data_IF_890330165599
#
_entry.id   IF_890330165599
#
_cell.length_a   1.000
_cell.length_b   1.000
_cell.length_c   1.000
_cell.angle_alpha   90.00
_cell.angle_beta   90.00
_cell.angle_gamma   90.00
#
_symmetry.space_group_name_H-M   'P 1'
#
loop_
_entity.id
_entity.type
_entity.pdbx_description
1 polymer ?
#
# COMPACT_ATOMS: atom_id res chain seq x y z
N UNK A 1 33.27 40.41 42.25
CA UNK A 1 32.28 40.88 42.17
C UNK A 1 31.21 39.65 41.91
N UNK A 2 30.36 39.75 42.67
CA UNK A 2 29.33 38.46 42.94
C UNK A 2 28.35 38.84 41.89
N UNK A 3 28.01 38.05 41.00
CA UNK A 3 26.93 37.56 40.07
C UNK A 3 25.75 37.11 40.92
N UNK A 4 24.34 38.04 41.10
CA UNK A 4 23.32 37.31 41.93
C UNK A 4 22.20 36.42 40.77
N UNK A 5 22.17 35.14 40.89
CA UNK A 5 21.77 34.64 39.77
C UNK A 5 20.80 33.96 40.56
N UNK A 6 19.48 34.85 40.63
CA UNK A 6 18.52 34.57 41.35
C UNK A 6 16.82 35.21 40.79
N UNK A 7 16.57 34.91 39.57
CA UNK A 7 15.18 34.69 39.23
C UNK A 7 14.49 33.61 38.55
N UNK A 8 13.64 32.85 39.13
CA UNK A 8 13.13 31.16 38.41
C UNK A 8 12.29 31.93 37.34
N UNK A 9 13.18 31.33 35.90
CA UNK A 9 12.08 31.63 34.93
C UNK A 9 10.69 30.63 35.03
N UNK A 10 9.45 31.57 35.39
CA UNK A 10 8.36 30.55 35.66
C UNK A 10 8.01 31.22 33.77
N UNK A 11 7.83 29.09 33.55
CA UNK A 11 7.57 28.76 31.84
C UNK A 11 6.02 28.55 32.23
N UNK A 12 5.12 29.31 31.29
CA UNK A 12 4.01 29.75 31.29
C UNK A 12 3.50 28.00 30.89
N UNK A 13 2.00 26.88 31.44
CA UNK A 13 1.50 25.89 31.98
C UNK A 13 1.65 25.78 30.19
N UNK A 14 2.47 24.58 29.54
CA UNK A 14 1.84 24.27 28.08
C UNK A 14 0.81 23.30 28.16
N UNK A 15 -0.55 24.05 27.91
CA UNK A 15 -1.51 23.37 27.48
C UNK A 15 -1.81 22.22 26.55
N UNK A 16 -2.23 21.26 26.69
CA UNK A 16 -2.20 19.94 25.54
C UNK A 16 -2.31 20.30 24.24
N UNK A 17 -1.49 20.84 23.38
CA UNK A 17 -2.01 20.85 22.24
C UNK A 17 -2.01 20.08 20.55
N UNK A 18 -2.29 18.65 21.67
CA UNK A 18 -1.79 17.85 20.86
C UNK A 18 -3.44 16.53 21.22
N UNK A 19 -4.49 17.25 21.42
CA UNK A 19 -5.51 16.62 21.29
C UNK A 19 -5.97 16.37 19.92
N UNK A 20 -5.16 15.49 19.32
CA UNK A 20 -5.44 14.75 17.94
C UNK A 20 -7.15 14.73 17.52
N UNK A 21 -8.07 15.81 17.17
CA UNK A 21 -9.17 15.85 16.66
C UNK A 21 -9.06 14.74 15.50
N UNK A 22 -8.55 13.45 15.78
CA UNK A 22 -9.65 12.13 15.34
C UNK A 22 -11.05 12.05 14.98
N UNK A 23 -11.40 12.90 14.77
CA UNK A 23 -13.11 13.17 14.22
C UNK A 23 -13.59 11.68 13.45
N UNK A 24 -13.51 10.50 14.13
CA UNK A 24 -13.81 8.84 13.62
C UNK A 24 -15.10 9.52 14.65
N UNK A 25 -16.44 9.92 13.76
CA UNK A 25 -17.43 10.10 13.66
C UNK A 25 -18.15 8.08 14.22
N UNK A 26 -18.48 8.07 15.17
CA UNK A 26 -19.21 6.69 15.70
C UNK A 26 -20.29 6.07 14.71
N UNK A 27 -20.62 6.77 13.95
CA UNK A 27 -21.58 6.78 12.72
C UNK A 27 -21.33 5.66 11.59
N UNK A 28 -20.14 5.55 11.31
CA UNK A 28 -19.26 5.05 9.90
C UNK A 28 -19.11 3.42 10.50
N UNK A 29 -18.39 3.13 11.66
CA UNK A 29 -18.44 1.91 11.66
C UNK A 29 -19.60 0.63 12.09
N UNK A 30 -20.79 1.58 12.75
CA UNK A 30 -21.81 0.49 12.22
C UNK A 30 -22.44 0.31 11.12
N UNK A 31 -22.12 1.10 9.90
CA UNK A 31 -22.70 0.84 8.90
C UNK A 31 -21.60 0.36 8.01
N UNK A 32 -20.32 0.06 7.96
CA UNK A 32 -19.03 -1.06 7.56
C UNK A 32 -19.47 -2.36 7.98
N UNK A 33 -19.72 -2.47 9.35
CA UNK A 33 -20.28 -3.95 9.67
C UNK A 33 -21.34 -4.11 9.15
N UNK A 34 -22.53 -3.78 8.99
CA UNK A 34 -23.70 -4.20 8.40
C UNK A 34 -23.36 -4.53 6.80
N UNK A 35 -22.65 -3.57 6.29
CA UNK A 35 -21.80 -4.13 4.88
C UNK A 35 -21.12 -5.36 4.64
N UNK A 36 -20.39 -5.41 5.72
CA UNK A 36 -19.42 -6.58 5.65
C UNK A 36 -20.16 -7.95 6.27
N UNK A 37 -21.30 -7.98 7.14
CA UNK A 37 -22.36 -9.04 7.18
C UNK A 37 -22.82 -9.22 5.99
N UNK A 38 -23.62 -8.16 5.57
CA UNK A 38 -24.72 -8.50 3.84
C UNK A 38 -23.54 -9.22 2.78
N UNK A 39 -21.93 -9.14 2.58
CA UNK A 39 -21.26 -9.25 1.90
C UNK A 39 -20.97 -10.61 2.38
N UNK A 40 -20.74 -10.92 3.84
CA UNK A 40 -20.36 -12.52 3.77
C UNK A 40 -21.69 -13.29 3.37
N UNK A 41 -23.00 -12.88 3.98
CA UNK A 41 -24.00 -13.79 3.43
C UNK A 41 -24.38 -13.61 1.89
N UNK A 42 -24.03 -12.73 1.29
CA UNK A 42 -24.37 -13.06 -0.13
C UNK A 42 -23.37 -14.10 -0.55
N UNK A 43 -21.65 -14.39 -0.15
CA UNK A 43 -20.84 -14.88 -0.84
C UNK A 43 -20.89 -16.30 0.35
N UNK A 44 -22.12 -16.68 0.64
CA UNK A 44 -21.70 -17.86 1.85
C UNK A 44 -20.44 -18.10 2.91
N UNK A 45 -19.90 -17.45 3.02
CA UNK A 45 -18.45 -17.15 4.04
C UNK A 45 -19.30 -16.85 5.18
N UNK A 46 -18.27 -17.80 6.12
CA UNK A 46 -18.93 -18.15 7.78
C UNK A 46 -18.05 -17.13 8.51
N UNK A 47 -19.21 -16.42 8.89
CA UNK A 47 -18.68 -15.00 9.72
C UNK A 47 -18.22 -15.79 11.57
N UNK A 48 -16.95 -15.05 11.87
CA UNK A 48 -16.98 -15.43 12.69
C UNK A 48 -17.53 -15.21 14.08
N UNK A 49 -17.55 -16.43 14.88
CA UNK A 49 -18.76 -15.94 16.17
C UNK A 49 -18.36 -15.30 17.00
N UNK A 50 -17.86 -13.90 17.09
CA UNK A 50 -17.38 -13.10 17.88
C UNK A 50 -18.07 -11.89 16.97
N UNK A 51 -18.59 -11.75 15.94
CA UNK A 51 -19.08 -10.59 15.51
C UNK A 51 -20.99 -11.26 15.81
N UNK A 52 -21.33 -12.60 16.13
CA UNK A 52 -22.45 -12.60 15.95
C UNK A 52 -22.98 -11.61 17.33
N UNK A 53 -23.53 -10.48 17.11
CA UNK A 53 -24.99 -9.48 18.05
C UNK A 53 -25.69 -10.55 18.62
N UNK A 54 -24.96 -10.61 20.01
CA UNK A 54 -26.07 -11.29 21.13
C UNK A 54 -27.49 -10.81 21.02
N UNK A 55 -28.08 -11.20 20.85
CA UNK A 55 -29.73 -11.14 20.48
C UNK A 55 -30.26 -10.03 22.02
N UNK A 56 -29.97 -9.12 22.01
CA UNK A 56 -30.90 -8.07 22.75
C UNK A 56 -32.09 -9.37 23.73
N UNK A 57 -32.09 -9.42 24.68
CA UNK A 57 -33.14 -10.37 25.67
C UNK A 57 -34.50 -9.83 25.40
N UNK A 58 -35.01 -9.16 25.21
CA UNK A 58 -36.36 -8.65 25.08
C UNK A 58 -37.35 -8.91 24.38
N UNK A 59 -37.13 -10.02 23.51
CA UNK A 59 -38.01 -9.96 22.44
C UNK A 59 -38.22 -11.49 22.30
N UNK A 60 -38.52 -12.26 23.40
CA UNK A 60 -38.71 -13.84 23.46
C UNK A 60 -40.34 -14.33 23.74
N UNK A 61 -40.95 -14.02 23.19
CA UNK A 61 -42.47 -14.92 22.66
C UNK A 61 -42.71 -14.89 21.88
N UNK A 62 -42.80 -16.40 21.18
CA UNK A 62 -43.60 -16.90 19.74
C UNK A 62 -42.98 -17.01 18.35
N UNK A 63 -42.36 -18.05 18.63
CA UNK A 63 -42.13 -19.19 17.23
C UNK A 63 -41.25 -20.21 17.48
N UNK A 64 -41.95 -21.08 18.40
CA UNK A 64 -41.41 -22.60 18.50
C UNK A 64 -41.35 -22.85 17.15
N UNK A 65 -40.74 -23.06 15.56
CA UNK A 65 -40.61 -23.93 14.80
C UNK A 65 -39.02 -24.52 14.37
N UNK A 66 -38.80 -25.40 14.43
CA UNK A 66 -37.32 -26.01 14.62
C UNK A 66 -37.23 -26.38 13.16
N UNK A 67 -36.06 -26.22 12.83
CA UNK A 67 -35.58 -26.27 11.66
C UNK A 67 -35.29 -27.71 11.75
N UNK A 68 -35.16 -29.10 10.61
CA UNK A 68 -35.20 -30.25 10.73
C UNK A 68 -32.95 -30.28 10.24
N UNK A 69 -32.51 -31.01 11.03
CA UNK A 69 -30.91 -30.80 10.74
C UNK A 69 -30.64 -32.22 9.04
N UNK A 70 -29.82 -31.55 7.99
CA UNK A 70 -30.33 -31.89 7.12
C UNK A 70 -28.64 -32.07 6.90
N UNK A 71 -28.04 -33.23 7.30
CA UNK A 71 -26.17 -33.64 6.58
C UNK A 71 -25.89 -33.68 5.44
N UNK A 72 -25.18 -32.39 4.93
CA UNK A 72 -24.51 -32.60 4.12
C UNK A 72 -23.13 -34.08 3.95
N UNK A 73 -23.55 -34.96 3.17
CA UNK A 73 -22.77 -35.71 2.83
C UNK A 73 -21.64 -35.42 1.67
N UNK A 74 -20.69 -35.07 2.40
CA UNK A 74 -19.30 -34.76 1.61
C UNK A 74 -19.14 -36.05 0.22
N UNK A 75 -19.02 -36.32 -0.63
CA UNK A 75 -18.18 -37.15 -1.37
C UNK A 75 -18.23 -36.51 -3.16
N UNK A 76 -16.95 -35.72 -3.12
CA UNK A 76 -16.35 -35.39 -3.87
C UNK A 76 -15.40 -36.00 -4.37
N UNK A 77 -15.19 -36.66 -5.53
CA UNK A 77 -14.14 -37.46 -6.33
C UNK A 77 -13.55 -36.14 -6.92
N UNK A 78 -11.93 -36.13 -6.12
CA UNK A 78 -10.92 -35.89 -6.75
C UNK A 78 -10.38 -36.69 -7.95
N UNK A 79 -10.11 -35.77 -9.21
CA UNK A 79 -9.93 -36.52 -10.45
C UNK A 79 -8.98 -35.43 -11.15
N UNK A 80 -7.54 -35.61 -11.30
CA UNK A 80 -6.91 -34.73 -11.76
C UNK A 80 -7.12 -34.88 -13.41
N UNK A 81 -7.01 -34.28 -14.59
CA UNK A 81 -6.50 -34.25 -15.78
C UNK A 81 -5.43 -34.94 -16.24
N UNK A 82 -5.20 -36.18 -16.45
CA UNK A 82 -4.62 -37.14 -16.99
C UNK A 82 -4.49 -36.51 -18.83
N UNK A 83 -2.98 -36.49 -19.16
CA UNK A 83 -2.68 -35.75 -20.52
C UNK A 83 -3.14 -36.92 -21.58
N UNK A 84 -4.25 -36.93 -21.83
CA UNK A 84 -4.29 -37.51 -23.08
C UNK A 84 -4.44 -37.52 -24.45
N UNK A 85 -3.22 -38.00 -25.32
CA UNK A 85 -3.25 -38.42 -26.51
C UNK A 85 -4.53 -37.76 -27.44
N UNK A 86 -4.52 -37.22 -28.96
CA UNK A 86 -5.28 -37.04 -29.98
C UNK A 86 -5.60 -38.12 -30.33
N UNK A 87 -7.14 -38.18 -29.76
CA UNK A 87 -8.00 -39.53 -30.99
C UNK A 87 -9.22 -38.56 -32.03
N UNK A 88 -9.08 -38.14 -32.85
CA UNK A 88 -10.12 -37.69 -33.63
C UNK A 88 -11.46 -38.33 -34.10
N UNK A 89 -11.88 -38.38 -33.00
CA UNK A 89 -13.33 -39.18 -33.14
C UNK A 89 -14.57 -38.54 -33.41
N UNK A 90 -14.58 -38.60 -34.83
CA UNK A 90 -15.78 -38.47 -35.56
C UNK A 90 -17.20 -38.85 -34.68
N UNK A 91 -18.05 -38.07 -33.87
CA UNK A 91 -19.11 -37.98 -33.68
C UNK A 91 -20.23 -37.94 -34.89
N UNK A 92 -21.33 -38.75 -34.43
CA UNK A 92 -22.52 -38.67 -35.74
C UNK A 92 -23.15 -37.36 -35.42
N UNK A 93 -23.06 -36.77 -36.81
CA UNK A 93 -24.13 -36.11 -36.66
C UNK A 93 -25.46 -36.02 -36.88
N UNK A 94 -25.87 -36.35 -35.56
CA UNK A 94 -27.26 -36.50 -34.75
C UNK A 94 -28.35 -35.29 -35.19
N UNK A 95 -28.82 -35.45 -36.74
CA UNK A 95 -29.93 -33.96 -37.30
C UNK A 95 -31.04 -34.27 -36.45
N UNK A 96 -31.23 -33.32 -35.40
CA UNK A 96 -32.40 -33.54 -34.35
C UNK A 96 -33.06 -31.81 -35.19
N UNK A 97 -34.14 -32.38 -36.29
CA UNK A 97 -34.78 -30.82 -36.69
C UNK A 97 -35.93 -30.83 -35.65
N UNK A 98 -35.46 -29.78 -34.64
CA UNK A 98 -36.29 -29.14 -33.34
C UNK A 98 -36.32 -27.94 -33.55
N UNK A 99 -37.98 -27.07 -33.79
CA UNK A 99 -38.41 -26.00 -33.71
C UNK A 99 -37.65 -24.45 -33.68
N UNK A 100 -37.42 -23.79 -34.66
CA UNK A 100 -36.42 -22.88 -34.18
C UNK A 100 -37.41 -21.40 -34.09
N UNK A 101 -38.06 -21.21 -32.85
CA UNK A 101 -38.63 -20.38 -32.25
C UNK A 101 -37.62 -19.90 -30.72
N UNK A 102 -37.30 -20.73 -30.04
CA UNK A 102 -36.17 -20.63 -29.09
C UNK A 102 -34.73 -19.73 -28.85
N UNK A 103 -34.20 -19.61 -29.94
CA UNK A 103 -32.93 -18.39 -30.38
C UNK A 103 -32.75 -17.27 -29.58
N UNK A 104 -33.83 -16.40 -28.95
CA UNK A 104 -33.53 -15.02 -28.79
C UNK A 104 -33.32 -14.84 -26.95
N UNK A 105 -34.05 -16.09 -26.41
CA UNK A 105 -33.77 -16.16 -24.79
C UNK A 105 -32.10 -16.68 -25.15
N UNK A 106 -31.92 -17.64 -25.49
CA UNK A 106 -29.94 -17.81 -25.67
C UNK A 106 -29.26 -16.85 -25.58
N UNK A 107 -29.39 -15.58 -26.44
CA UNK A 107 -28.13 -14.79 -26.01
C UNK A 107 -28.64 -13.49 -25.01
N UNK A 108 -29.94 -13.17 -24.95
CA UNK A 108 -29.82 -12.24 -23.94
C UNK A 108 -29.07 -12.61 -22.36
N UNK A 109 -29.45 -14.44 -22.73
CA UNK A 109 -28.47 -14.94 -21.24
C UNK A 109 -27.18 -14.78 -21.25
N UNK A 110 -26.38 -15.25 -22.52
CA UNK A 110 -24.74 -15.60 -22.97
C UNK A 110 -24.57 -14.16 -22.86
N UNK A 111 -25.77 -12.74 -22.71
CA UNK A 111 -24.90 -11.46 -22.26
C UNK A 111 -25.05 -11.03 -20.73
N UNK A 112 -26.21 -12.09 -20.02
CA UNK A 112 -25.99 -11.58 -18.65
C UNK A 112 -24.62 -12.60 -18.35
N UNK A 113 -24.58 -13.50 -18.47
CA UNK A 113 -23.41 -14.61 -18.30
C UNK A 113 -22.20 -13.64 -18.14
N UNK A 114 -21.79 -12.98 -19.91
CA UNK A 114 -21.02 -11.91 -19.82
C UNK A 114 -20.31 -11.30 -19.23
N UNK A 115 -21.65 -10.65 -18.83
CA UNK A 115 -21.77 -8.88 -17.76
C UNK A 115 -21.28 -9.47 -16.78
N UNK A 116 -22.06 -10.89 -16.05
CA UNK A 116 -21.70 -11.34 -14.76
C UNK A 116 -20.41 -11.32 -14.58
N UNK A 117 -19.79 -12.63 -15.55
CA UNK A 117 -18.29 -12.75 -15.57
C UNK A 117 -17.11 -11.64 -15.46
N UNK A 118 -17.50 -10.23 -16.66
CA UNK A 118 -16.50 -9.16 -16.59
C UNK A 118 -17.01 -8.47 -15.16
N UNK A 119 -18.12 -8.74 -14.51
CA UNK A 119 -18.17 -7.86 -12.85
C UNK A 119 -17.12 -8.96 -12.16
N UNK A 120 -17.12 -10.21 -11.58
CA UNK A 120 -16.43 -10.64 -11.38
C UNK A 120 -14.92 -10.67 -11.62
N UNK A 121 -15.10 -10.53 -12.62
CA UNK A 121 -13.25 -10.56 -13.09
C UNK A 121 -12.52 -8.96 -12.69
N UNK A 122 -13.57 -7.53 -12.65
CA UNK A 122 -13.07 -6.59 -12.46
C UNK A 122 -13.35 -6.67 -10.91
N UNK A 123 -13.86 -7.29 -10.09
CA UNK A 123 -13.69 -7.52 -8.55
C UNK A 123 -12.79 -7.77 -8.01
N UNK A 124 -12.20 -9.44 -8.81
CA UNK A 124 -10.97 -9.97 -8.57
C UNK A 124 -9.36 -9.36 -8.89
N UNK A 125 -9.79 -8.26 -9.42
CA UNK A 125 -8.79 -7.67 -10.14
C UNK A 125 -8.42 -6.31 -9.38
N UNK A 126 -9.76 -5.51 -8.62
CA UNK A 126 -9.37 -4.85 -7.43
C UNK A 126 -8.98 -5.51 -6.21
N UNK A 127 -9.35 -6.53 -6.05
CA UNK A 127 -9.35 -7.57 -4.67
C UNK A 127 -7.23 -7.29 -4.77
N UNK A 128 -7.24 -8.20 -5.52
CA UNK A 128 -5.50 -8.39 -5.68
C UNK A 128 -4.95 -7.34 -6.36
N UNK A 129 -5.37 -5.79 -6.27
CA UNK A 129 -4.09 -4.71 -6.71
C UNK A 129 -4.45 -4.15 -4.90
N UNK A 130 -5.66 -4.37 -4.00
CA UNK A 130 -5.26 -3.86 -3.44
C UNK A 130 -4.60 -4.82 -1.94
N UNK A 131 -4.48 -6.17 -2.24
CA UNK A 131 -3.80 -6.96 -1.42
C UNK A 131 -2.47 -6.72 -1.66
N UNK A 132 -1.92 -6.42 -3.09
CA UNK A 132 -0.38 -6.05 -3.52
C UNK A 132 -0.19 -4.70 -2.80
N UNK A 133 -1.25 -3.97 -2.75
CA UNK A 133 -0.72 -2.61 -2.15
C UNK A 133 -0.82 -2.34 -0.77
N UNK A 134 -1.36 -3.59 -0.61
CA UNK A 134 -1.25 -3.88 1.23
C UNK A 134 -0.29 -4.66 1.31
N UNK A 135 -0.01 -5.67 1.34
CA UNK A 135 1.57 -6.05 1.41
C UNK A 135 2.70 -5.34 0.99
N UNK A 136 2.73 -4.68 0.28
CA UNK A 136 3.65 -3.22 0.13
C UNK A 136 3.65 -2.55 1.26
N UNK A 137 2.56 -1.51 2.14
CA UNK A 137 2.74 -1.26 3.27
C UNK A 137 3.44 -1.74 4.34
N UNK A 138 2.66 -2.78 4.60
CA UNK A 138 3.27 -3.84 5.45
C UNK A 138 4.83 -4.18 5.60
N UNK A 139 5.59 -4.50 4.02
CA UNK A 139 6.84 -4.41 3.99
C UNK A 139 7.67 -3.29 4.06
N UNK A 140 6.96 -2.16 3.85
CA UNK A 140 7.72 -0.75 4.33
C UNK A 140 7.81 -0.70 5.82
N UNK A 141 6.54 -1.10 6.15
CA UNK A 141 6.48 -0.72 7.52
C UNK A 141 7.41 -1.30 8.26
N UNK A 142 7.43 -2.80 8.12
CA UNK A 142 8.72 -3.75 8.63
C UNK A 142 10.44 -3.72 8.40
N UNK A 143 10.24 -3.23 7.04
CA UNK A 143 11.56 -2.79 6.65
C UNK A 143 12.17 -1.67 7.16
N UNK A 144 11.20 -0.14 7.99
CA UNK A 144 11.74 0.78 8.52
C UNK A 144 12.13 0.39 10.30
N UNK A 145 11.12 -0.65 11.03
CA UNK A 145 11.30 -0.92 12.08
C UNK A 145 12.58 -1.55 11.63
N UNK A 146 12.60 -2.18 11.44
CA UNK A 146 14.51 -3.00 11.25
C UNK A 146 15.32 -2.16 11.36
N UNK A 147 15.50 -0.80 9.83
CA UNK A 147 16.28 0.02 9.95
C UNK A 147 16.23 0.42 11.31
N UNK A 148 15.41 0.92 12.35
CA UNK A 148 15.54 1.49 13.16
C UNK A 148 16.19 0.94 14.15
N UNK A 149 15.73 -0.70 14.39
CA UNK A 149 16.85 -1.32 15.22
C UNK A 149 18.06 -1.71 14.87
N UNK A 150 18.25 -1.58 13.43
CA UNK A 150 19.91 -1.90 13.30
C UNK A 150 20.76 -0.29 13.33
N UNK A 151 19.83 0.47 13.31
CA UNK A 151 20.82 1.79 13.72
C UNK A 151 20.92 2.02 15.19
N UNK A 152 19.91 1.50 15.76
CA UNK A 152 20.22 1.34 17.50
C UNK A 152 21.03 0.23 18.07
N UNK A 153 21.43 -0.48 17.34
CA UNK A 153 22.25 -1.66 17.14
C UNK A 153 23.83 -0.62 16.92
N UNK A 154 23.40 -0.83 16.09
CA UNK A 154 25.32 0.52 14.93
C UNK A 154 25.31 1.65 16.18
N UNK A 155 24.52 2.20 16.34
CA UNK A 155 24.95 3.77 17.58
C UNK A 155 25.51 2.86 18.82
N UNK A 156 24.86 2.03 19.24
CA UNK A 156 25.62 1.33 20.84
C UNK A 156 26.97 0.39 20.81
N UNK A 157 26.98 0.03 19.24
CA UNK A 157 28.61 -0.87 19.31
C UNK A 157 29.76 0.44 18.97
N UNK A 158 28.81 1.85 18.00
CA UNK A 158 29.72 2.50 18.00
C UNK A 158 30.28 3.49 19.30
N UNK A 159 29.09 3.99 19.86
CA UNK A 159 29.40 4.30 20.83
C UNK A 159 30.81 3.33 22.15
N UNK A 160 30.57 2.04 22.38
CA UNK A 160 31.22 1.35 22.63
C UNK A 160 32.66 1.50 22.37
N UNK A 161 32.84 1.28 20.95
CA UNK A 161 34.31 1.52 20.60
C UNK A 161 34.87 2.95 20.84
N UNK A 162 33.83 4.09 20.91
CA UNK A 162 34.57 5.36 21.20
C UNK A 162 34.64 5.33 22.52
N UNK A 163 34.37 4.87 24.16
CA UNK A 163 34.45 4.26 24.98
C UNK A 163 35.86 3.84 24.96
N UNK A 164 36.03 2.84 24.34
CA UNK A 164 37.51 1.83 24.35
C UNK A 164 38.48 2.46 23.99
N UNK A 165 38.48 3.65 22.66
CA UNK A 165 39.40 4.33 22.52
C UNK A 165 39.37 5.38 23.64
N UNK A 166 38.48 5.90 24.42
CA UNK A 166 39.14 6.95 25.45
C UNK A 166 39.58 6.34 26.75
N UNK A 167 39.70 4.68 26.45
CA UNK A 167 39.78 3.77 28.03
C UNK A 167 41.75 3.77 27.46
N UNK A 168 42.13 4.54 26.13
CA UNK A 168 43.68 4.32 26.12
C UNK A 168 43.91 2.68 26.42
N UNK A 169 43.19 1.89 25.89
CA UNK A 169 43.64 0.32 24.82
C UNK A 169 43.83 1.17 23.23
N UNK A 170 45.13 1.47 23.08
CA UNK A 170 45.84 2.02 22.02
C UNK A 170 46.00 1.21 20.79
N UNK A 171 45.76 -0.40 21.22
CA UNK A 171 46.72 -1.30 20.70
C UNK A 171 44.92 -2.37 19.91
N UNK A 172 44.00 -1.80 20.09
CA UNK A 172 42.96 -2.88 19.15
C UNK A 172 42.71 -2.57 18.32
N UNK A 173 42.95 -3.73 16.97
CA UNK A 173 43.04 -3.08 15.62
C UNK A 173 41.47 -2.70 15.52
N UNK A 174 40.86 -2.41 16.28
CA UNK A 174 39.05 -2.32 16.39
C UNK A 174 39.11 -0.74 15.76
N UNK A 175 40.22 0.19 16.49
CA UNK A 175 40.03 1.56 15.99
C UNK A 175 40.21 1.55 14.83
N UNK A 176 41.25 1.23 14.42
CA UNK A 176 41.78 1.09 13.30
C UNK A 176 40.84 0.91 11.68
N UNK A 177 40.49 -0.05 11.93
CA UNK A 177 39.25 -0.22 10.80
C UNK A 177 38.35 0.31 11.05
N UNK A 178 37.81 0.80 12.16
CA UNK A 178 36.55 1.91 12.32
C UNK A 178 36.84 3.21 11.59
N UNK A 179 38.32 3.95 11.36
CA UNK A 179 38.70 5.10 10.95
C UNK A 179 38.56 4.51 9.46
N UNK A 180 38.65 3.54 8.96
CA UNK A 180 38.89 3.01 7.51
C UNK A 180 37.17 2.71 7.13
N UNK A 181 36.47 2.22 7.87
CA UNK A 181 34.74 2.29 7.80
C UNK A 181 34.33 3.82 7.84
N UNK A 182 35.01 4.51 8.10
CA UNK A 182 35.14 6.34 8.10
C UNK A 182 33.82 7.01 8.69
N UNK A 183 33.60 7.71 9.57
CA UNK A 183 33.16 8.68 9.91
C UNK A 183 31.99 9.13 9.47
N UNK A 184 33.01 9.76 7.66
CA UNK A 184 32.24 10.12 6.36
C UNK A 184 31.07 8.96 6.33
N UNK A 185 30.53 8.13 6.58
CA UNK A 185 29.31 6.77 6.21
C UNK A 185 27.66 7.28 6.92
N UNK A 186 27.94 8.23 7.63
CA UNK A 186 26.73 8.09 8.83
C UNK A 186 25.99 9.45 7.74
N UNK A 187 26.16 10.44 6.99
CA UNK A 187 25.59 10.54 6.27
C UNK A 187 24.89 9.86 5.42
N UNK A 188 24.03 9.64 5.09
CA UNK A 188 23.04 8.83 4.10
C UNK A 188 23.46 9.80 2.49
N UNK A 189 24.29 10.34 2.48
CA UNK A 189 24.70 11.25 1.30
C UNK A 189 24.14 10.26 -0.13
N UNK A 190 23.77 10.32 -1.14
CA UNK A 190 23.38 9.85 -2.24
C UNK A 190 24.75 10.33 -2.98
N UNK A 191 24.91 9.11 -4.02
CA UNK A 191 26.09 9.02 -4.69
C UNK A 191 26.54 10.62 -5.52
N UNK A 192 25.77 11.75 -5.53
CA UNK A 192 25.96 13.17 -5.73
C UNK A 192 26.42 13.73 -4.53
N UNK A 193 26.43 13.37 -3.21
CA UNK A 193 26.47 13.64 -1.88
C UNK A 193 25.93 14.75 -1.47
N UNK A 194 24.57 14.61 -2.18
CA UNK A 194 23.01 15.23 -1.40
C UNK A 194 22.92 14.57 -0.25
N UNK A 195 22.25 14.80 0.90
CA UNK A 195 21.69 14.09 2.30
C UNK A 195 20.08 14.12 1.20
N UNK A 196 20.19 12.58 1.52
CA UNK A 196 18.53 12.30 1.28
C UNK A 196 17.95 11.97 2.34
N UNK A 197 17.75 13.73 2.48
CA UNK A 197 16.54 14.03 3.05
C UNK A 197 15.36 14.05 2.50
N UNK A 198 14.52 12.86 3.34
CA UNK A 198 13.01 12.44 2.74
C UNK A 198 12.50 13.44 2.11
N UNK A 199 13.07 13.42 0.91
CA UNK A 199 11.49 14.49 0.35
C UNK A 199 10.26 14.30 0.51
N UNK A 200 9.93 14.69 1.41
CA UNK A 200 8.47 14.80 1.95
C UNK A 200 7.51 15.85 0.51
N UNK A 201 7.47 15.03 -0.24
CA UNK A 201 6.92 15.37 -1.38
C UNK A 201 5.41 15.46 -0.46
N UNK A 202 5.05 16.29 -0.26
CA UNK A 202 4.15 17.25 0.23
C UNK A 202 2.60 16.74 -0.78
N UNK A 203 2.21 15.92 -0.57
CA UNK A 203 0.83 15.33 -1.41
C UNK A 203 -0.19 16.22 -2.25
N UNK A 204 0.42 17.84 -1.61
CA UNK A 204 -0.35 18.97 -1.77
C UNK A 204 -0.11 19.78 -3.26
N UNK A 205 1.25 19.58 -4.05
CA UNK A 205 1.56 19.78 -5.13
C UNK A 205 1.20 19.32 -6.30
N UNK A 206 -0.02 18.23 -6.15
CA UNK A 206 -0.76 18.11 -7.58
C UNK A 206 -1.30 19.08 -8.59
N UNK A 207 -0.62 20.10 -8.13
CA UNK A 207 -1.14 21.12 -9.12
C UNK A 207 -0.66 21.16 -10.47
N UNK A 208 -1.53 20.13 -11.56
CA UNK A 208 -1.26 19.61 -12.66
C UNK A 208 -0.84 21.47 -13.94
N UNK A 209 0.63 21.15 -13.85
CA UNK A 209 1.17 21.97 -15.26
C UNK A 209 0.80 21.40 -16.21
N UNK A 210 -0.27 22.21 -16.82
CA UNK A 210 -0.69 21.60 -18.16
C UNK A 210 0.42 22.39 -19.29
N UNK A 211 1.72 21.63 -18.96
CA UNK A 211 2.66 22.29 -19.65
C UNK A 211 2.68 21.18 -21.09
N UNK A 212 2.79 22.00 -22.48
CA UNK A 212 3.05 21.35 -23.55
C UNK A 212 1.57 20.65 -23.92
N UNK A 213 0.27 21.63 -24.22
CA UNK A 213 -0.27 21.09 -25.59
C UNK A 213 0.72 22.33 -26.28
N UNK A 214 1.69 21.71 -26.73
CA UNK A 214 1.83 22.51 -28.25
C UNK A 214 1.18 21.39 -28.97
N UNK A 215 0.08 21.87 -29.96
CA UNK A 215 -0.96 21.33 -30.44
C UNK A 215 -1.72 23.07 -31.04
N UNK A 216 -1.29 23.20 -32.52
CA UNK A 216 -1.41 24.58 -33.10
C UNK A 216 -3.65 24.18 -33.37
N UNK A 217 -4.47 24.49 -32.65
CA UNK A 217 -5.80 24.77 -32.61
C UNK A 217 -6.76 24.30 -31.76
N UNK A 218 -6.31 24.46 -30.30
CA UNK A 218 -7.22 24.80 -29.05
C UNK A 218 -7.42 26.78 -29.23
N UNK A 219 -8.16 27.49 -29.90
CA UNK A 219 -8.97 28.56 -29.65
C UNK A 219 -9.57 28.65 -28.15
N UNK A 220 -9.16 28.13 -27.35
CA UNK A 220 -9.14 28.64 -26.03
C UNK A 220 -8.55 28.85 -24.83
N UNK A 221 -8.16 29.82 -25.47
CA UNK A 221 -6.93 30.95 -24.46
C UNK A 221 -7.68 32.50 -24.19
N UNK A 222 -8.32 31.33 -22.89
CA UNK A 222 -9.19 32.72 -22.27
C UNK A 222 -8.08 33.94 -22.15
N UNK A 223 -8.11 35.11 -22.64
CA UNK A 223 -7.47 36.34 -22.64
C UNK A 223 -7.69 37.13 -20.48
N UNK A 224 -7.26 36.60 -19.76
CA UNK A 224 -7.11 37.17 -18.40
C UNK A 224 -7.19 38.69 -18.75
N UNK A 225 -8.01 39.17 -18.02
CA UNK A 225 -7.80 40.56 -18.35
C UNK A 225 -6.74 41.40 -16.84
N UNK A 226 -6.38 42.52 -17.33
CA UNK A 226 -4.96 42.64 -16.30
C UNK A 226 -5.46 43.34 -15.01
N UNK A 227 -7.00 42.96 -14.43
CA UNK A 227 -7.59 43.03 -12.97
C UNK A 227 -7.79 42.05 -12.78
N UNK A 228 -7.47 40.75 -12.67
CA UNK A 228 -7.10 39.90 -11.98
C UNK A 228 -8.73 39.10 -11.38
N UNK A 229 -9.70 39.52 -12.17
CA UNK A 229 -10.97 39.62 -11.87
C UNK A 229 -11.58 39.14 -13.04
N UNK A 230 -11.82 37.54 -13.38
CA UNK A 230 -12.16 36.72 -14.39
C UNK A 230 -13.50 37.68 -14.40
N UNK A 231 -13.97 37.89 -16.06
CA UNK A 231 -14.96 38.69 -16.51
C UNK A 231 -16.54 37.46 -16.20
N UNK A 232 -16.64 37.52 -15.13
CA UNK A 232 -18.39 36.94 -15.31
C UNK A 232 -19.12 36.69 -16.71
N UNK A 233 -18.30 35.66 -17.29
CA UNK A 233 -18.99 35.89 -18.89
C UNK A 233 -19.88 35.59 -18.92
N UNK A 234 -21.44 36.44 -19.16
CA UNK A 234 -22.60 36.02 -18.45
C UNK A 234 -23.10 35.70 -20.21
N UNK A 235 -23.42 33.87 -19.51
CA UNK A 235 -24.52 33.80 -20.53
C UNK A 235 -24.51 32.68 -22.01
N UNK A 236 -23.06 33.27 -22.05
CA UNK A 236 -22.72 32.50 -23.22
C UNK A 236 -22.60 30.99 -23.02
N UNK A 237 -23.43 30.43 -22.46
CA UNK A 237 -24.14 29.09 -22.62
C UNK A 237 -24.72 28.84 -24.10
N UNK A 238 -23.79 28.94 -25.29
CA UNK A 238 -23.83 28.89 -26.40
C UNK A 238 -25.12 27.51 -26.22
N UNK A 239 -25.94 26.98 -26.90
CA UNK A 239 -26.52 25.84 -27.01
C UNK A 239 -25.83 25.13 -27.68
N UNK A 240 -24.86 24.13 -26.96
CA UNK A 240 -24.23 22.96 -26.99
C UNK A 240 -25.21 22.15 -27.21
N UNK A 241 -25.55 21.14 -28.72
CA UNK A 241 -26.40 20.45 -28.73
C UNK A 241 -26.40 19.50 -27.65
N UNK A 242 -27.71 18.63 -27.35
CA UNK A 242 -27.59 17.50 -26.30
C UNK A 242 -26.31 16.64 -26.73
N UNK A 243 -26.34 16.53 -28.17
CA UNK A 243 -25.40 15.38 -28.28
C UNK A 243 -23.75 15.73 -28.30
N UNK A 244 -23.49 17.25 -28.41
CA UNK A 244 -22.42 17.95 -28.18
C UNK A 244 -22.23 18.20 -26.42
N UNK A 245 -23.12 18.24 -25.70
CA UNK A 245 -22.89 18.29 -23.87
C UNK A 245 -22.53 16.40 -23.81
N UNK A 246 -23.19 15.54 -24.42
CA UNK A 246 -23.13 14.35 -24.58
C UNK A 246 -21.39 13.88 -24.82
N UNK A 247 -21.08 14.63 -26.05
CA UNK A 247 -19.55 14.14 -26.53
C UNK A 247 -18.63 14.46 -25.18
N UNK A 248 -19.29 15.68 -24.44
CA UNK A 248 -18.07 16.60 -23.82
C UNK A 248 -17.80 15.98 -22.34
N UNK A 249 -18.98 14.93 -22.29
CA UNK A 249 -19.25 14.51 -20.90
C UNK A 249 -18.61 12.86 -20.99
N UNK A 250 -18.82 12.36 -22.16
CA UNK A 250 -18.11 11.40 -22.15
C UNK A 250 -16.72 11.39 -22.56
N UNK A 251 -15.78 12.85 -23.10
CA UNK A 251 -14.52 12.68 -22.92
C UNK A 251 -14.14 13.46 -21.54
N UNK A 252 -14.63 13.94 -21.01
CA UNK A 252 -14.32 14.54 -19.43
C UNK A 252 -14.19 12.77 -18.81
N UNK A 253 -14.97 11.65 -19.14
CA UNK A 253 -15.14 10.92 -18.21
C UNK A 253 -14.10 10.49 -18.50
N UNK A 254 -13.88 9.92 -20.03
CA UNK A 254 -12.25 9.28 -20.13
C UNK A 254 -10.98 9.69 -19.60
N UNK A 255 -11.13 11.22 -19.60
CA UNK A 255 -9.69 12.05 -19.37
C UNK A 255 -9.60 11.79 -17.75
N UNK A 256 -10.39 12.14 -16.66
CA UNK A 256 -10.25 11.26 -15.65
C UNK A 256 -10.47 10.16 -15.29
N UNK A 257 -10.83 8.74 -15.82
CA UNK A 257 -10.43 7.67 -15.88
C UNK A 257 -8.88 7.48 -16.23
N UNK A 258 -8.20 7.93 -17.24
CA UNK A 258 -7.19 8.11 -17.26
C UNK A 258 -6.23 8.33 -16.53
N UNK A 259 -6.30 9.98 -15.76
CA UNK A 259 -5.54 10.38 -14.66
C UNK A 259 -5.85 9.43 -13.75
N UNK A 260 -6.56 8.86 -13.02
CA UNK A 260 -6.97 8.21 -12.32
C UNK A 260 -6.56 6.98 -11.77
N UNK A 261 -6.43 6.20 -13.20
CA UNK A 261 -5.36 5.06 -14.00
C UNK A 261 -4.04 5.34 -13.33
N UNK A 262 -3.44 6.78 -14.34
CA UNK A 262 -2.40 7.11 -14.04
C UNK A 262 -1.37 7.00 -12.66
N UNK A 263 -2.54 8.03 -11.60
CA UNK A 263 -2.54 8.11 -10.44
C UNK A 263 -2.10 7.06 -9.12
N UNK A 264 -3.14 5.69 -9.68
CA UNK A 264 -2.94 4.63 -9.33
C UNK A 264 -1.63 3.98 -9.12
N UNK A 265 -1.12 4.13 -10.70
CA UNK A 265 0.23 3.37 -11.33
C UNK A 265 1.40 3.68 -10.61
N UNK A 266 1.13 5.02 -10.50
CA UNK A 266 2.73 5.90 -10.15
C UNK A 266 2.86 5.92 -8.38
N UNK A 267 1.12 5.67 -7.94
CA UNK A 267 1.52 5.50 -5.96
C UNK A 267 1.96 4.00 -6.19
N UNK A 268 1.41 2.67 -7.00
CA UNK A 268 2.45 1.34 -7.14
C UNK A 268 3.69 1.19 -7.10
N UNK A 269 4.24 2.32 -8.20
CA UNK A 269 5.43 2.02 -8.64
C UNK A 269 6.51 2.86 -7.44
N UNK A 270 5.49 3.63 -6.68
CA UNK A 270 6.72 4.53 -5.48
C UNK A 270 6.74 3.65 -4.96
N UNK A 271 5.76 2.93 -4.22
CA UNK A 271 5.36 1.97 -3.45
C UNK A 271 6.70 1.02 -3.27
N UNK A 272 6.66 0.37 -4.70
CA UNK A 272 7.87 -0.74 -5.30
C UNK A 272 9.30 -0.36 -4.70
N UNK A 273 9.78 0.88 -5.17
CA UNK A 273 10.65 1.98 -5.07
C UNK A 273 11.04 2.09 -3.64
N UNK A 274 10.17 2.32 -3.17
CA UNK A 274 10.22 2.98 -1.31
C UNK A 274 10.99 1.28 -0.69
N UNK A 275 10.02 0.36 -1.09
CA UNK A 275 10.41 -1.28 -0.43
C UNK A 275 12.03 -1.54 -0.99
N UNK A 276 12.29 -1.18 -2.13
CA UNK A 276 13.84 -1.29 -2.95
C UNK A 276 15.05 -0.64 -2.26
N UNK A 277 14.49 0.55 -1.83
CA UNK A 277 15.18 1.61 -1.43
C UNK A 277 15.78 1.50 -0.06
N UNK A 278 14.64 1.14 0.50
CA UNK A 278 14.95 0.35 2.18
C UNK A 278 15.35 -0.76 2.65
N UNK A 279 15.39 -1.70 1.32
CA UNK A 279 15.83 -2.87 1.38
C UNK A 279 17.37 -2.35 1.70
N UNK A 280 18.22 -1.67 0.59
CA UNK A 280 19.40 -1.41 -0.02
C UNK A 280 19.73 -0.86 0.89
N UNK A 281 19.12 0.30 1.84
CA UNK A 281 19.86 1.18 2.98
C UNK A 281 20.27 0.09 4.35
N UNK A 282 18.83 -0.88 4.53
CA UNK A 282 19.53 -2.19 5.60
C UNK A 282 20.34 -2.76 5.46
N UNK A 283 20.93 -3.07 3.86
CA UNK A 283 21.95 -4.23 3.74
C UNK A 283 23.21 -3.22 4.31
N UNK A 284 23.24 -2.16 3.53
CA UNK A 284 24.33 -1.35 4.16
C UNK A 284 24.71 -0.90 5.33
N UNK A 285 23.68 -0.78 6.43
CA UNK A 285 23.63 -0.60 7.63
C UNK A 285 24.10 -2.28 8.10
N UNK A 286 23.43 -3.24 7.82
CA UNK A 286 24.15 -4.62 8.36
C UNK A 286 25.25 -4.90 7.99
N UNK A 287 26.07 -4.11 6.70
CA UNK A 287 27.40 -4.62 6.47
C UNK A 287 27.97 -3.67 7.47
N UNK A 288 27.62 -2.18 7.95
CA UNK A 288 28.79 -1.37 8.95
C UNK A 288 28.74 -1.92 10.20
N UNK A 289 27.82 -2.53 10.88
CA UNK A 289 27.47 -3.25 12.22
C UNK A 289 28.01 -4.40 12.38
N UNK A 290 28.03 -5.31 11.08
CA UNK A 290 28.80 -6.01 10.76
C UNK A 290 30.47 -6.58 11.31
N UNK A 291 30.69 -5.07 10.38
CA UNK A 291 32.11 -4.60 10.40
C UNK A 291 32.91 -4.62 12.11
N UNK A 292 32.06 -3.68 12.56
CA UNK A 292 32.01 -3.17 13.94
C UNK A 292 31.77 -4.06 14.77
N UNK A 293 30.86 -4.90 15.03
CA UNK A 293 31.25 -6.34 15.78
C UNK A 293 32.12 -6.87 15.42
N UNK A 294 32.51 -7.35 14.32
CA UNK A 294 33.88 -8.06 13.79
C UNK A 294 34.94 -7.40 14.59
N UNK A 295 35.10 -6.80 14.68
CA UNK A 295 36.26 -5.70 15.09
C UNK A 295 36.32 -5.54 16.79
N UNK A 296 34.92 -5.36 17.42
CA UNK A 296 35.18 -5.52 19.04
C UNK A 296 35.20 -6.88 19.48
N UNK A 297 34.47 -8.23 18.46
CA UNK A 297 34.47 -9.63 19.48
C UNK A 297 35.44 -10.46 18.85
N UNK A 298 35.72 -10.16 17.13
CA UNK A 298 36.06 -10.99 16.45
C UNK A 298 38.25 -10.92 16.22
N UNK A 299 38.28 -10.90 17.33
CA UNK A 299 40.13 -11.18 17.28
C UNK A 299 40.46 -12.41 18.04
N UNK A 300 39.25 -12.63 18.92
CA UNK A 300 39.54 -14.53 19.70
C UNK A 300 39.03 -15.24 19.41
N UNK A 301 38.72 -15.41 18.15
CA UNK A 301 38.01 -16.84 17.46
C UNK A 301 39.22 -17.39 16.81
N UNK A 302 40.46 -17.23 16.75
CA UNK A 302 41.81 -17.99 15.79
C UNK A 302 42.98 -18.60 17.22
N UNK A 303 42.39 -18.17 18.49
CA UNK A 303 43.53 -18.65 19.42
C UNK A 303 43.47 -20.21 19.93
N UNK A 304 42.72 -20.94 19.54
CA UNK A 304 42.87 -22.60 20.06
C UNK A 304 42.79 -23.39 19.21
N UNK A 305 44.19 -23.39 18.23
CA UNK A 305 44.70 -24.74 17.86
C UNK A 305 45.88 -25.24 19.32
N UNK A 306 45.01 -26.25 19.84
CA UNK A 306 45.97 -27.16 20.61
C UNK A 306 46.89 -27.79 19.88
N UNK A 307 47.14 -28.30 18.57
CA UNK A 307 47.69 -29.52 18.12
C UNK A 307 48.87 -28.93 17.71
N UNK A 308 49.12 -27.76 18.05
CA UNK A 308 51.09 -27.27 17.10
C UNK A 308 51.95 -28.00 18.28
N UNK A 309 51.47 -28.70 19.16
CA UNK A 309 52.39 -29.65 20.15
C UNK A 309 52.79 -31.04 19.42
N UNK A 310 53.08 -31.44 18.35
CA UNK A 310 53.56 -33.02 17.45
C UNK A 310 55.08 -32.88 16.97
#
# INVERSE_FOLDING_TARGET
>A
MSIDYGMPIVLPPIGPLFASSGCTLPYDDEQREQYEEDMARYFGVPLPSCIRRKPTLDEEAASLRTPTSVQPSGSFPSSSPVKDEAKKTTLPLLQLDSPTDGSEHSEEEKLRVSRERNRLHAQRTRIRKRELLESLKERIEALQDEYELLKQAYDFHATAVCLLRLGNVVDVPCVLKLEQVGVHSTEDRDEDGQLCEPKHESDDEAQEHDKDCKGDACTCLTQLNANGKRPYAPNNVLVCSKEERERVRRERNRLHARRARLRKKLVLEKSQQAVHDLRKRNDRLRSRLSVLVSSIYGSEACLDDPDATS
#
